data_IF_137389114449
#
_entry.id   IF_137389114449
#
_cell.length_a   1.000
_cell.length_b   1.000
_cell.length_c   1.000
_cell.angle_alpha   90.00
_cell.angle_beta   90.00
_cell.angle_gamma   90.00
#
_symmetry.space_group_name_H-M   'P 1'
#
loop_
_entity.id
_entity.type
_entity.pdbx_description
1 polymer ?
#
# COMPACT_ATOMS: atom_id res chain seq x y z
N UNK A 1 -35.81 9.77 27.37
CA UNK A 1 -34.57 9.37 27.53
C UNK A 1 -34.39 7.79 26.97
N UNK A 2 -33.18 7.02 26.14
CA UNK A 2 -33.16 6.06 26.20
C UNK A 2 -31.74 5.23 26.95
N UNK A 3 -32.68 3.93 27.15
CA UNK A 3 -31.83 3.47 28.36
C UNK A 3 -31.31 1.92 27.74
N UNK A 4 -30.21 1.47 27.80
CA UNK A 4 -29.78 0.55 27.11
C UNK A 4 -29.32 -0.79 28.01
N UNK A 5 -29.97 -2.08 28.34
CA UNK A 5 -29.63 -2.38 29.08
C UNK A 5 -29.34 -3.78 28.99
N UNK A 6 -28.41 -4.92 28.95
CA UNK A 6 -28.72 -6.15 28.77
C UNK A 6 -28.43 -6.56 27.14
N UNK A 7 -27.83 -5.35 26.39
CA UNK A 7 -28.25 -5.36 24.99
C UNK A 7 -29.72 -5.13 24.38
N UNK A 8 -30.68 -5.05 26.02
CA UNK A 8 -32.46 -4.81 25.44
C UNK A 8 -32.43 -3.07 25.70
N UNK A 9 -32.84 -2.00 24.35
CA UNK A 9 -33.01 -0.66 24.38
C UNK A 9 -34.20 -0.64 25.29
N UNK A 10 -34.52 0.36 26.09
CA UNK A 10 -35.76 0.79 27.19
C UNK A 10 -35.89 2.42 26.60
N UNK A 11 -37.37 2.27 26.60
CA UNK A 11 -37.98 4.25 26.80
C UNK A 11 -37.76 4.26 28.04
N UNK A 12 -37.46 5.32 28.87
CA UNK A 12 -38.11 6.31 30.16
C UNK A 12 -39.25 6.88 29.82
N UNK A 13 -40.40 6.39 30.73
CA UNK A 13 -41.81 7.15 30.96
C UNK A 13 -42.09 7.39 32.22
N UNK A 14 -42.42 8.82 32.42
CA UNK A 14 -42.41 9.18 33.81
C UNK A 14 -44.33 8.41 34.09
N UNK A 15 -44.09 7.18 34.45
CA UNK A 15 -45.48 6.86 34.67
C UNK A 15 -45.51 5.95 36.08
N UNK A 16 -46.71 5.35 36.87
CA UNK A 16 -46.56 4.38 37.72
C UNK A 16 -46.18 3.21 37.49
N UNK A 17 -45.23 2.29 37.92
CA UNK A 17 -44.97 1.38 37.49
C UNK A 17 -45.89 0.18 37.55
N UNK A 18 -46.13 -1.02 37.25
CA UNK A 18 -46.47 -2.36 37.29
C UNK A 18 -45.57 -3.01 37.73
N UNK A 19 -46.13 -4.34 39.14
CA UNK A 19 -45.03 -5.38 39.29
C UNK A 19 -44.34 -6.17 38.25
N UNK A 20 -43.24 -6.14 38.31
CA UNK A 20 -42.58 -6.71 37.14
C UNK A 20 -41.73 -6.10 36.52
N UNK A 21 -42.21 -4.41 36.71
CA UNK A 21 -41.60 -3.96 35.39
C UNK A 21 -40.17 -3.59 36.18
N UNK A 22 -39.59 -2.96 34.61
CA UNK A 22 -38.01 -2.22 35.47
C UNK A 22 -37.56 -0.78 35.57
N UNK A 23 -37.65 -0.16 36.53
CA UNK A 23 -37.60 1.42 36.46
C UNK A 23 -36.10 2.12 36.72
N UNK A 24 -35.83 2.85 36.17
CA UNK A 24 -34.73 3.85 36.40
C UNK A 24 -34.60 4.51 37.44
N UNK A 25 -33.65 5.07 38.46
CA UNK A 25 -34.03 6.34 39.32
C UNK A 25 -33.43 7.17 39.02
N UNK A 26 -33.85 8.82 38.85
CA UNK A 26 -33.55 9.65 38.02
C UNK A 26 -33.39 10.90 39.29
N UNK A 27 -34.03 10.99 40.30
CA UNK A 27 -34.43 12.02 41.62
C UNK A 27 -34.11 11.35 42.71
N UNK A 28 -32.84 10.63 43.19
CA UNK A 28 -32.46 9.89 44.08
C UNK A 28 -32.98 10.87 45.52
N UNK A 29 -34.04 10.31 45.96
CA UNK A 29 -34.30 10.83 47.77
C UNK A 29 -34.00 10.06 48.55
N UNK A 30 -32.91 9.01 48.68
CA UNK A 30 -32.89 7.71 49.51
C UNK A 30 -31.94 8.33 51.18
N UNK A 31 -32.91 8.47 51.78
CA UNK A 31 -32.34 9.00 53.36
C UNK A 31 -31.21 7.76 54.09
N UNK A 32 -30.77 6.97 53.63
CA UNK A 32 -30.09 5.92 53.57
C UNK A 32 -29.10 5.42 52.81
N UNK A 33 -29.08 6.34 51.52
CA UNK A 33 -28.34 6.18 50.78
C UNK A 33 -28.14 4.98 49.78
N UNK A 34 -29.52 4.06 50.08
CA UNK A 34 -29.65 2.61 49.07
C UNK A 34 -29.42 2.43 48.05
N UNK A 35 -29.93 3.53 46.62
CA UNK A 35 -29.75 3.98 45.76
C UNK A 35 -29.42 5.13 45.50
N UNK A 36 -29.37 5.32 44.36
CA UNK A 36 -28.46 6.73 43.59
C UNK A 36 -28.72 6.92 42.58
N UNK A 37 -29.26 7.83 41.65
CA UNK A 37 -29.51 7.68 39.95
C UNK A 37 -29.19 6.98 39.06
N UNK A 38 -29.64 6.73 38.13
CA UNK A 38 -28.93 5.87 37.14
C UNK A 38 -29.28 4.21 37.75
N UNK A 39 -29.56 4.22 39.15
CA UNK A 39 -29.58 2.85 39.46
C UNK A 39 -30.91 2.18 38.42
N UNK A 40 -30.66 0.45 38.11
CA UNK A 40 -31.76 -0.07 37.66
C UNK A 40 -32.31 -0.89 38.74
N UNK A 41 -33.47 -1.63 38.44
CA UNK A 41 -34.56 -2.35 39.51
C UNK A 41 -35.26 -3.09 38.83
N UNK A 42 -35.98 -3.66 39.61
CA UNK A 42 -37.34 -4.68 39.06
C UNK A 42 -38.13 -4.34 40.36
N UNK A 43 -39.55 -3.78 39.86
CA UNK A 43 -40.64 -3.79 40.83
C UNK A 43 -40.99 -5.04 40.93
N UNK A 44 -41.05 -5.59 42.31
CA UNK A 44 -41.80 -6.48 43.04
C UNK A 44 -43.28 -6.31 43.79
N UNK A 45 -43.47 -5.14 44.47
CA UNK A 45 -44.69 -4.95 44.72
C UNK A 45 -44.90 -3.02 44.67
N UNK A 46 -46.50 -2.70 44.01
CA UNK A 46 -47.06 -1.57 43.73
C UNK A 46 -47.35 -0.88 44.96
N UNK A 47 -47.65 0.30 45.28
CA UNK A 47 -48.34 0.97 46.79
C UNK A 47 -48.92 1.99 45.94
N UNK A 48 -49.67 3.16 46.48
CA UNK A 48 -50.53 4.33 45.86
C UNK A 48 -49.49 4.89 45.31
N UNK A 49 -48.54 5.37 46.01
CA UNK A 49 -47.59 6.11 45.74
C UNK A 49 -45.88 5.66 45.36
N UNK A 50 -45.48 4.46 45.77
CA UNK A 50 -44.44 4.35 45.82
C UNK A 50 -44.14 2.30 45.27
N UNK A 51 -43.08 2.31 45.09
CA UNK A 51 -43.06 0.87 44.64
C UNK A 51 -41.72 0.42 45.61
N UNK A 52 -41.62 -1.19 45.71
CA UNK A 52 -40.66 -1.82 46.45
C UNK A 52 -40.30 -2.54 45.08
N UNK A 53 -38.60 -2.61 45.51
CA UNK A 53 -37.89 -2.98 44.28
C UNK A 53 -37.22 -4.78 44.60
N UNK A 54 -36.82 -5.63 43.51
CA UNK A 54 -36.50 -6.86 44.34
C UNK A 54 -35.03 -7.37 44.62
N UNK A 55 -33.91 -5.78 44.01
CA UNK A 55 -32.80 -6.22 43.97
C UNK A 55 -32.60 -5.93 45.43
N UNK A 56 -32.82 -4.83 46.18
CA UNK A 56 -33.05 -4.44 47.31
C UNK A 56 -34.00 -4.44 48.47
N UNK A 57 -34.85 -4.92 48.20
CA UNK A 57 -35.82 -4.74 49.27
C UNK A 57 -36.70 -3.84 49.78
N UNK A 58 -36.23 -2.62 48.73
CA UNK A 58 -35.99 -0.56 49.28
C UNK A 58 -37.18 -0.43 48.71
N UNK A 59 -38.25 0.66 49.20
CA UNK A 59 -39.46 1.52 48.82
C UNK A 59 -38.55 2.78 47.93
N UNK A 60 -39.24 3.01 46.84
CA UNK A 60 -38.76 3.89 45.53
C UNK A 60 -40.30 4.54 45.37
N UNK A 61 -40.14 6.09 45.83
CA UNK A 61 -41.08 7.16 45.39
C UNK A 61 -41.29 6.87 44.07
N UNK A 62 -42.71 7.62 43.39
CA UNK A 62 -43.07 7.62 41.98
C UNK A 62 -42.53 8.85 41.47
N UNK A 63 -42.09 9.96 42.61
CA UNK A 63 -40.87 10.79 41.91
C UNK A 63 -39.60 10.81 41.58
N UNK A 64 -39.19 9.55 42.18
CA UNK A 64 -37.69 9.74 41.86
C UNK A 64 -37.46 8.44 40.58
N UNK A 65 -38.13 8.06 39.92
CA UNK A 65 -38.06 6.89 39.00
C UNK A 65 -38.92 7.31 37.67
N UNK A 66 -38.51 6.39 36.56
CA UNK A 66 -38.99 6.76 35.30
C UNK A 66 -39.54 5.06 34.86
N UNK A 67 -39.87 4.49 34.26
CA UNK A 67 -40.24 3.21 33.97
C UNK A 67 -39.59 2.76 32.65
N UNK A 68 -38.76 1.84 32.52
CA UNK A 68 -38.31 1.50 31.55
C UNK A 68 -39.03 0.20 30.58
N UNK A 69 -39.87 0.92 29.44
CA UNK A 69 -40.37 -0.16 28.50
C UNK A 69 -39.35 -0.24 27.38
N UNK A 70 -39.54 -1.87 27.16
CA UNK A 70 -38.52 -2.38 26.13
C UNK A 70 -38.88 -1.76 25.22
N UNK A 71 -38.11 -1.44 23.92
CA UNK A 71 -37.86 -1.31 22.54
C UNK A 71 -38.32 -2.72 22.27
N UNK A 72 -39.21 -3.35 21.58
CA UNK A 72 -39.58 -4.65 21.02
C UNK A 72 -38.58 -4.62 19.75
N UNK A 73 -38.10 -5.80 19.41
CA UNK A 73 -37.32 -5.81 17.56
C UNK A 73 -37.76 -5.71 16.92
N UNK A 74 -39.51 -5.76 17.09
CA UNK A 74 -39.71 -5.27 15.51
C UNK A 74 -40.13 -3.87 15.05
N UNK A 75 -39.71 -2.92 16.05
CA UNK A 75 -39.59 -1.49 16.09
C UNK A 75 -38.71 -1.22 15.51
N UNK A 76 -37.40 -2.44 15.06
CA UNK A 76 -36.28 -1.77 14.67
C UNK A 76 -36.09 -2.27 13.48
N UNK A 77 -35.47 -1.68 12.57
CA UNK A 77 -35.20 -1.38 10.90
C UNK A 77 -33.93 -1.50 10.65
N UNK A 78 -32.97 -1.86 9.75
CA UNK A 78 -32.14 -1.71 9.51
C UNK A 78 -32.02 -0.89 7.80
N UNK A 79 -31.75 0.17 7.52
CA UNK A 79 -31.83 1.13 6.75
C UNK A 79 -30.34 1.53 6.14
N UNK A 80 -29.80 1.50 4.76
CA UNK A 80 -28.31 1.54 4.89
C UNK A 80 -27.01 1.37 6.11
N UNK A 81 -27.17 0.45 6.38
CA UNK A 81 -26.36 -0.25 7.10
C UNK A 81 -26.59 0.19 8.95
N UNK A 82 -27.34 0.91 8.70
CA UNK A 82 -27.72 1.76 10.47
C UNK A 82 -29.10 1.13 10.56
N UNK A 83 -29.05 1.33 12.52
CA UNK A 83 -30.73 0.41 12.78
C UNK A 83 -30.84 1.36 12.60
N UNK A 84 -32.81 1.83 12.96
CA UNK A 84 -33.91 2.59 12.94
C UNK A 84 -34.57 2.27 13.84
N UNK A 85 -34.88 3.00 14.62
CA UNK A 85 -36.21 2.65 15.30
C UNK A 85 -37.19 3.21 14.88
N UNK A 86 -38.56 2.53 15.13
CA UNK A 86 -40.04 3.46 14.62
C UNK A 86 -40.33 4.05 15.70
N UNK A 87 -40.90 5.45 15.43
CA UNK A 87 -41.42 6.27 16.66
C UNK A 87 -42.68 6.56 15.92
N UNK A 88 -43.66 6.50 16.53
CA UNK A 88 -45.04 7.07 16.73
C UNK A 88 -44.95 8.76 17.27
N UNK A 89 -44.88 9.24 16.26
CA UNK A 89 -44.77 10.92 16.52
C UNK A 89 -44.32 11.88 15.05
N UNK A 90 -44.57 12.95 15.00
CA UNK A 90 -44.49 13.91 13.79
C UNK A 90 -43.16 14.07 13.13
N UNK A 91 -42.53 14.07 12.07
CA UNK A 91 -41.61 14.17 11.57
C UNK A 91 -41.22 15.50 11.71
N UNK A 92 -40.08 16.29 12.03
CA UNK A 92 -39.33 17.31 12.63
C UNK A 92 -37.83 17.39 11.90
N UNK A 93 -37.51 18.71 11.62
CA UNK A 93 -36.56 19.20 10.80
C UNK A 93 -35.17 18.37 11.29
N UNK A 94 -34.72 17.36 10.47
CA UNK A 94 -33.85 16.64 10.92
C UNK A 94 -34.06 15.14 10.49
N UNK A 95 -35.13 14.76 10.78
CA UNK A 95 -35.55 13.57 10.77
C UNK A 95 -35.41 12.81 9.02
N UNK A 96 -34.89 11.85 8.77
CA UNK A 96 -34.23 11.87 7.38
C UNK A 96 -35.46 10.83 7.16
N UNK A 97 -36.00 10.03 7.35
CA UNK A 97 -36.63 8.70 7.29
C UNK A 97 -37.99 8.42 7.51
N UNK A 98 -38.53 8.20 7.19
CA UNK A 98 -39.91 7.40 7.47
C UNK A 98 -40.49 5.77 7.46
N UNK A 99 -41.46 4.97 7.86
CA UNK A 99 -41.63 4.25 7.01
C UNK A 99 -43.48 4.02 7.01
N UNK A 100 -43.69 3.74 5.63
CA UNK A 100 -45.43 3.55 5.25
C UNK A 100 -45.63 2.44 6.18
N UNK A 101 -46.95 3.16 7.02
CA UNK A 101 -47.92 2.04 7.76
C UNK A 101 -49.13 1.45 7.45
N UNK A 102 -49.54 2.44 5.96
CA UNK A 102 -51.18 1.98 5.56
C UNK A 102 -50.39 1.11 4.20
N UNK A 103 -51.32 0.35 3.53
CA UNK A 103 -51.45 -0.22 1.71
C UNK A 103 -52.61 0.81 1.46
N UNK A 104 -53.39 1.91 2.12
CA UNK A 104 -54.08 2.73 1.14
C UNK A 104 -53.73 3.63 -0.19
N UNK A 105 -52.14 3.68 0.08
CA UNK A 105 -51.77 4.15 -1.11
C UNK A 105 -51.09 3.48 -2.36
N UNK A 106 -51.23 3.53 -3.59
CA UNK A 106 -50.71 2.60 -4.75
C UNK A 106 -49.63 3.10 -4.97
N UNK A 107 -49.32 4.08 -4.30
CA UNK A 107 -47.79 5.06 -4.79
C UNK A 107 -46.77 4.51 -3.70
N UNK A 108 -47.36 4.08 -2.48
CA UNK A 108 -46.23 3.68 -1.88
C UNK A 108 -46.87 2.06 -1.29
N UNK A 109 -45.17 1.47 -1.10
CA UNK A 109 -45.43 0.19 -0.36
C UNK A 109 -45.56 0.04 1.06
N UNK A 110 -46.51 -0.39 1.70
CA UNK A 110 -46.39 -0.63 3.24
C UNK A 110 -45.27 -1.51 3.89
N UNK A 111 -44.71 -0.63 4.78
CA UNK A 111 -43.79 -0.99 5.61
C UNK A 111 -42.05 -0.77 4.46
N UNK A 112 -42.08 0.00 4.04
CA UNK A 112 -40.73 0.31 2.71
C UNK A 112 -40.59 1.90 3.84
N UNK A 113 -39.36 1.63 3.49
CA UNK A 113 -38.47 3.29 4.04
C UNK A 113 -38.49 4.19 2.99
N UNK A 114 -38.82 5.80 2.94
CA UNK A 114 -39.16 6.88 2.58
C UNK A 114 -37.89 7.71 2.85
N UNK A 115 -37.26 8.25 2.08
CA UNK A 115 -36.79 9.90 2.78
C UNK A 115 -37.64 11.07 2.89
N UNK A 116 -37.33 11.47 3.86
CA UNK A 116 -37.90 13.12 4.23
C UNK A 116 -37.19 14.14 2.96
N UNK A 117 -38.50 14.56 2.53
CA UNK A 117 -37.73 15.96 1.69
C UNK A 117 -37.93 17.33 1.88
N UNK A 118 -39.12 17.18 3.01
CA UNK A 118 -39.43 18.31 3.55
C UNK A 118 -40.93 18.22 4.29
N UNK A 119 -40.75 19.36 5.03
CA UNK A 119 -42.33 19.10 5.62
C UNK A 119 -43.29 20.66 5.58
N UNK A 120 -44.68 20.51 4.53
CA UNK A 120 -45.33 21.63 4.38
C UNK A 120 -46.59 21.91 5.50
N UNK A 121 -46.48 22.61 6.12
CA UNK A 121 -47.57 22.40 7.25
C UNK A 121 -47.03 21.86 8.05
N UNK A 122 -48.21 20.76 8.29
CA UNK A 122 -48.76 19.78 9.03
C UNK A 122 -48.11 18.14 8.23
N UNK A 123 -48.05 18.60 6.85
CA UNK A 123 -48.04 17.38 6.42
C UNK A 123 -46.32 16.77 5.88
N UNK A 124 -46.10 15.83 5.37
CA UNK A 124 -44.45 15.00 5.36
C UNK A 124 -44.70 15.29 3.60
N UNK A 125 -43.22 15.57 3.18
CA UNK A 125 -42.94 15.28 1.92
C UNK A 125 -42.09 14.50 1.69
N UNK A 126 -42.74 12.97 0.53
CA UNK A 126 -41.96 12.18 0.33
C UNK A 126 -41.42 11.65 -1.12
N UNK A 127 -40.48 11.28 -1.35
CA UNK A 127 -40.22 10.60 -2.61
C UNK A 127 -41.37 9.18 -2.80
N UNK A 128 -42.35 8.96 -3.68
CA UNK A 128 -43.39 7.70 -3.62
C UNK A 128 -42.46 6.38 -4.35
N UNK A 129 -42.95 5.53 -4.86
CA UNK A 129 -42.31 4.53 -5.64
C UNK A 129 -42.18 4.93 -7.03
N UNK A 130 -42.53 5.71 -7.49
CA UNK A 130 -42.57 6.13 -9.19
C UNK A 130 -41.46 6.85 -9.10
N UNK A 131 -41.19 7.70 -7.87
CA UNK A 131 -39.71 8.79 -7.98
C UNK A 131 -40.33 10.25 -7.78
N UNK A 132 -41.86 10.28 -7.77
CA UNK A 132 -42.71 11.80 -7.99
C UNK A 132 -43.09 12.10 -6.36
N UNK A 133 -43.11 13.20 -5.93
CA UNK A 133 -43.10 13.81 -4.80
C UNK A 133 -44.67 13.65 -4.25
N UNK A 134 -44.61 12.91 -3.09
CA UNK A 134 -45.78 12.93 -2.45
C UNK A 134 -46.02 13.46 -1.03
N UNK A 135 -47.30 14.10 -0.66
CA UNK A 135 -47.73 14.09 0.61
C UNK A 135 -48.11 13.46 1.53
N UNK A 136 -47.57 13.53 2.98
CA UNK A 136 -48.29 12.22 3.87
C UNK A 136 -48.78 13.07 5.09
N UNK A 137 -50.17 12.20 5.63
CA UNK A 137 -50.85 13.21 6.47
C UNK A 137 -50.50 12.45 7.97
N UNK A 138 -50.37 13.21 8.73
CA UNK A 138 -50.22 12.27 10.31
C UNK A 138 -51.35 11.91 10.83
N UNK A 139 -52.95 12.35 10.31
CA UNK A 139 -54.11 12.19 11.49
C UNK A 139 -54.52 10.96 10.88
N UNK A 140 -54.04 10.27 9.66
CA UNK A 140 -54.33 8.81 9.52
C UNK A 140 -53.59 7.68 9.15
N UNK A 141 -52.56 7.82 10.26
CA UNK A 141 -51.56 7.18 10.93
C UNK A 141 -50.56 6.60 9.56
N UNK A 142 -50.59 7.52 8.68
CA UNK A 142 -49.64 6.97 7.42
C UNK A 142 -48.35 6.47 7.68
N UNK A 143 -47.52 6.88 8.10
CA UNK A 143 -46.18 6.82 8.48
C UNK A 143 -46.14 6.10 10.45
N UNK A 144 -44.69 6.01 10.55
CA UNK A 144 -44.03 6.14 11.40
C UNK A 144 -42.28 6.59 11.43
N UNK A 145 -41.70 7.57 12.14
CA UNK A 145 -40.84 7.82 11.90
C UNK A 145 -39.10 7.54 12.39
N UNK A 146 -38.17 7.18 11.82
CA UNK A 146 -37.19 6.37 11.51
C UNK A 146 -36.11 6.73 12.63
N UNK A 147 -36.19 7.23 14.12
CA UNK A 147 -34.66 7.63 14.65
C UNK A 147 -33.66 6.49 14.75
N UNK A 148 -32.61 6.84 14.18
CA UNK A 148 -31.19 6.66 14.61
C UNK A 148 -31.32 5.61 15.95
N UNK A 149 -30.61 4.55 16.06
CA UNK A 149 -29.98 3.85 16.99
C UNK A 149 -28.57 3.85 17.24
N UNK A 150 -28.29 4.49 18.42
CA UNK A 150 -26.81 4.79 18.66
C UNK A 150 -26.08 3.33 18.75
N UNK A 151 -25.31 2.88 18.06
CA UNK A 151 -24.54 1.72 18.53
C UNK A 151 -24.17 1.67 20.15
N UNK A 152 -24.59 0.53 20.45
CA UNK A 152 -23.99 0.43 21.79
C UNK A 152 -22.36 0.96 21.81
N UNK A 153 -21.96 0.81 23.66
CA UNK A 153 -20.46 0.99 23.47
C UNK A 153 -19.47 -0.12 22.85
N UNK A 154 -20.16 -1.48 23.64
CA UNK A 154 -19.70 -2.97 23.52
C UNK A 154 -19.72 -3.21 21.80
N UNK A 155 -20.60 -2.85 20.83
CA UNK A 155 -20.66 -3.02 19.27
C UNK A 155 -19.47 -2.29 19.05
N UNK A 156 -19.04 -1.28 19.25
CA UNK A 156 -17.92 -0.38 18.93
C UNK A 156 -16.89 -0.84 18.94
N UNK A 157 -16.60 -1.09 20.64
CA UNK A 157 -15.63 -2.09 21.20
C UNK A 157 -14.98 -3.63 20.53
N UNK A 158 -16.43 -3.56 19.91
CA UNK A 158 -16.25 -5.16 19.09
C UNK A 158 -15.76 -4.54 17.50
N UNK A 159 -16.30 -3.96 16.99
CA UNK A 159 -15.59 -3.34 15.86
C UNK A 159 -14.32 -2.58 15.51
N UNK A 160 -14.02 -2.13 16.80
CA UNK A 160 -12.74 -1.45 17.26
C UNK A 160 -11.57 -2.38 17.41
N UNK A 161 -11.72 -3.89 18.38
CA UNK A 161 -11.11 -4.98 17.92
C UNK A 161 -10.69 -5.37 17.22
N UNK A 162 -11.70 -6.00 16.30
CA UNK A 162 -12.02 -6.69 15.11
C UNK A 162 -10.42 -5.65 13.84
N UNK A 163 -10.85 -4.73 14.02
CA UNK A 163 -10.23 -3.56 13.11
C UNK A 163 -8.94 -3.93 13.43
N UNK A 164 -8.67 -3.42 14.70
CA UNK A 164 -7.22 -3.37 15.55
C UNK A 164 -6.36 -4.99 14.81
N UNK A 165 -6.92 -5.75 14.83
CA UNK A 165 -6.49 -7.05 14.66
C UNK A 165 -6.05 -7.26 13.41
N UNK A 166 -6.76 -6.81 12.50
CA UNK A 166 -6.67 -6.69 10.70
C UNK A 166 -5.51 -5.68 10.42
N UNK A 167 -5.37 -4.56 10.79
CA UNK A 167 -4.47 -3.58 11.09
C UNK A 167 -3.16 -4.40 11.10
N UNK A 168 -3.12 -4.90 12.62
CA UNK A 168 -1.67 -5.73 13.37
C UNK A 168 -1.16 -6.83 11.87
N UNK A 169 -2.24 -7.78 11.52
CA UNK A 169 -2.15 -8.42 10.13
C UNK A 169 -1.05 -8.36 9.24
N UNK A 170 -1.79 -7.40 8.85
CA UNK A 170 -1.53 -6.53 7.76
C UNK A 170 0.09 -5.53 7.32
N UNK A 171 0.01 -5.70 8.90
CA UNK A 171 1.69 -4.79 9.51
C UNK A 171 2.58 -5.83 9.41
N UNK A 172 1.83 -6.69 10.09
CA UNK A 172 2.80 -8.36 9.85
C UNK A 172 3.32 -8.63 8.25
N UNK A 173 2.14 -8.82 7.51
CA UNK A 173 2.44 -8.68 6.07
C UNK A 173 3.06 -7.97 5.50
N UNK A 174 3.28 -6.66 5.31
CA UNK A 174 3.86 -6.09 4.91
C UNK A 174 4.98 -5.78 5.44
N UNK A 175 5.74 -5.97 7.28
CA UNK A 175 6.87 -6.30 7.10
C UNK A 175 7.73 -7.63 6.70
N UNK A 176 7.00 -8.84 6.34
CA UNK A 176 7.75 -10.16 5.18
C UNK A 176 7.40 -9.18 4.04
N UNK A 177 7.05 -8.73 3.34
CA UNK A 177 7.11 -7.86 2.25
C UNK A 177 8.26 -7.48 1.88
N UNK A 178 8.61 -6.85 3.01
CA UNK A 178 9.68 -5.51 2.96
C UNK A 178 10.62 -6.47 3.28
N UNK A 179 10.57 -7.85 4.13
CA UNK A 179 11.86 -8.95 4.60
C UNK A 179 12.41 -9.26 2.82
N UNK A 180 11.36 -9.87 1.93
CA UNK A 180 11.32 -11.03 1.20
C UNK A 180 11.86 -9.66 0.03
N UNK A 181 11.89 -8.20 0.11
CA UNK A 181 12.06 -7.49 -0.89
C UNK A 181 13.76 -7.11 -0.74
N UNK A 182 14.29 -6.93 0.47
CA UNK A 182 15.37 -6.73 0.91
C UNK A 182 16.28 -7.58 0.86
N UNK A 183 15.61 -9.10 1.25
CA UNK A 183 16.59 -10.63 0.33
C UNK A 183 16.66 -10.72 -1.30
N UNK A 184 15.85 -10.22 -2.01
CA UNK A 184 15.73 -9.87 -3.10
C UNK A 184 17.08 -8.78 -3.52
N UNK A 185 16.74 -7.85 -3.26
CA UNK A 185 17.99 -6.63 -3.14
C UNK A 185 19.45 -6.95 -2.76
N UNK A 186 19.53 -8.46 -1.72
CA UNK A 186 20.77 -8.49 -1.40
C UNK A 186 21.61 -8.80 -2.67
N UNK A 187 22.34 -8.25 -2.61
CA UNK A 187 24.13 -8.46 -3.69
C UNK A 187 24.66 -9.92 -3.28
N UNK A 188 24.94 -10.60 -3.93
CA UNK A 188 25.56 -12.06 -4.11
C UNK A 188 27.20 -11.82 -4.31
N UNK A 189 28.07 -12.20 -4.03
CA UNK A 189 29.38 -12.31 -4.39
C UNK A 189 29.10 -13.03 -5.81
N UNK A 190 29.73 -12.28 -7.06
CA UNK A 190 29.91 -12.56 -8.70
C UNK A 190 28.75 -11.73 -9.35
N UNK A 191 27.59 -11.11 -8.65
CA UNK A 191 26.90 -10.00 -8.71
C UNK A 191 27.54 -8.60 -9.38
N UNK A 192 27.04 -7.83 -10.49
CA UNK A 192 27.48 -6.87 -10.97
C UNK A 192 26.23 -5.37 -10.30
N UNK A 193 26.69 -4.60 -9.95
CA UNK A 193 26.46 -3.42 -9.17
C UNK A 193 26.61 -1.92 -10.05
N UNK A 194 25.83 -0.75 -9.32
CA UNK A 194 26.53 0.47 -10.14
C UNK A 194 26.63 1.15 -8.87
N UNK A 195 27.45 1.58 -8.47
CA UNK A 195 27.80 2.68 -7.56
C UNK A 195 27.00 3.74 -7.90
N UNK A 196 26.21 4.58 -6.62
CA UNK A 196 25.46 5.25 -6.67
C UNK A 196 26.02 5.95 -5.45
N UNK A 197 26.62 6.43 -4.58
CA UNK A 197 27.37 7.45 -3.92
C UNK A 197 27.54 8.14 -4.40
N UNK A 198 26.82 9.45 -4.44
CA UNK A 198 27.08 11.11 -4.93
C UNK A 198 28.33 11.77 -4.06
N UNK A 199 29.49 11.82 -5.30
CA UNK A 199 30.76 12.07 -4.88
C UNK A 199 31.68 11.56 -4.88
N UNK A 200 31.37 9.97 -4.77
CA UNK A 200 32.39 8.93 -4.84
C UNK A 200 33.22 8.69 -6.48
N UNK A 201 34.63 8.79 -6.02
CA UNK A 201 35.40 8.50 -7.52
C UNK A 201 34.82 7.53 -8.29
N UNK A 202 33.86 6.21 -7.59
CA UNK A 202 33.47 5.15 -8.55
C UNK A 202 31.97 5.22 -9.16
N UNK A 203 31.20 6.91 -8.39
CA UNK A 203 30.10 6.88 -8.97
C UNK A 203 29.80 6.92 -10.56
N UNK A 204 28.83 5.92 -10.61
CA UNK A 204 28.20 5.56 -11.73
C UNK A 204 28.89 4.23 -12.46
N UNK A 205 30.10 3.70 -12.29
CA UNK A 205 30.81 2.76 -12.29
C UNK A 205 30.25 1.40 -11.75
N UNK A 206 30.09 0.72 -12.71
CA UNK A 206 29.72 -0.80 -12.54
C UNK A 206 30.80 -1.33 -11.79
N UNK A 207 30.76 -2.24 -10.76
CA UNK A 207 31.54 -3.44 -9.97
C UNK A 207 31.10 -5.05 -10.17
N UNK A 208 31.97 -5.43 -9.38
CA UNK A 208 31.30 -6.71 -8.84
C UNK A 208 31.82 -6.85 -7.72
N UNK A 209 30.89 -7.67 -7.62
CA UNK A 209 30.74 -8.16 -5.55
C UNK A 209 31.75 -9.16 -6.08
N UNK A 210 32.51 -8.99 -4.70
CA UNK A 210 33.56 -9.90 -4.34
C UNK A 210 33.42 -10.41 -2.90
N UNK A 211 32.85 -9.71 -2.30
CA UNK A 211 32.52 -10.11 -0.95
C UNK A 211 31.15 -9.77 -0.16
N UNK A 212 30.23 -10.25 0.21
CA UNK A 212 28.90 -9.85 0.56
C UNK A 212 28.60 -10.26 2.33
N UNK A 213 29.83 -10.42 3.05
CA UNK A 213 29.26 -10.88 4.70
C UNK A 213 30.50 -10.21 5.08
N UNK A 214 30.98 -8.97 4.85
CA UNK A 214 32.02 -8.34 6.01
C UNK A 214 31.32 -7.67 7.44
N UNK A 215 32.07 -7.41 8.23
CA UNK A 215 31.47 -7.39 9.53
C UNK A 215 31.39 -5.98 9.32
N UNK A 216 30.30 -5.48 10.69
CA UNK A 216 29.72 -3.85 9.85
C UNK A 216 29.10 -3.41 8.99
N UNK A 217 29.17 -1.97 8.67
CA UNK A 217 28.45 -1.33 7.74
C UNK A 217 28.73 -1.41 6.41
N UNK A 218 29.80 -1.42 6.11
CA UNK A 218 30.55 -1.78 4.80
C UNK A 218 30.63 -3.39 4.27
N UNK A 219 29.32 -4.01 4.17
CA UNK A 219 29.64 -5.25 4.08
C UNK A 219 29.86 -5.89 2.43
N UNK A 220 29.62 -5.27 1.29
CA UNK A 220 30.40 -5.30 0.14
C UNK A 220 31.59 -5.10 -0.15
N UNK A 221 32.59 -6.31 -0.20
CA UNK A 221 34.09 -5.93 -1.16
C UNK A 221 33.22 -6.32 -2.69
N UNK A 222 34.47 -5.12 -3.20
CA UNK A 222 34.18 -4.65 -4.98
C UNK A 222 35.50 -4.90 -5.84
N UNK A 223 35.32 -5.04 -7.08
CA UNK A 223 35.93 -5.21 -7.72
C UNK A 223 35.71 -4.06 -8.96
N UNK A 224 36.59 -3.70 -9.79
CA UNK A 224 36.54 -3.05 -11.41
C UNK A 224 36.36 -4.51 -12.26
N UNK A 225 35.85 -4.01 -13.49
CA UNK A 225 35.70 -5.10 -14.68
C UNK A 225 36.84 -5.25 -15.25
N UNK A 226 38.06 -4.90 -14.93
CA UNK A 226 39.40 -5.20 -15.36
C UNK A 226 39.87 -6.46 -14.63
N UNK A 227 39.25 -6.37 -13.12
CA UNK A 227 39.67 -7.50 -11.93
C UNK A 227 40.49 -6.67 -10.77
N UNK A 228 40.50 -5.54 -11.05
CA UNK A 228 41.55 -4.44 -9.84
C UNK A 228 40.16 -4.23 -9.14
N UNK A 229 40.71 -4.67 -8.04
CA UNK A 229 40.28 -4.48 -6.43
C UNK A 229 39.58 -2.72 -6.33
N UNK A 230 38.55 -2.63 -5.95
CA UNK A 230 37.93 -1.36 -6.06
C UNK A 230 37.59 -1.29 -4.15
N UNK A 231 36.33 -0.49 -4.25
CA UNK A 231 36.28 0.22 -2.87
C UNK A 231 35.34 -0.86 -2.16
N UNK A 232 34.85 -0.78 -1.02
CA UNK A 232 33.83 -1.47 -0.02
C UNK A 232 32.90 -0.36 -0.15
N UNK A 233 31.44 -1.19 0.46
CA UNK A 233 30.55 -0.61 -0.43
C UNK A 233 29.41 -0.74 1.15
N UNK A 234 28.59 -0.06 1.43
CA UNK A 234 27.14 -0.20 2.20
C UNK A 234 26.09 -0.58 1.53
N UNK A 235 24.97 -1.25 1.46
CA UNK A 235 23.72 -1.18 0.43
C UNK A 235 23.25 -0.27 0.15
N UNK A 236 23.79 0.85 0.76
CA UNK A 236 22.66 1.82 0.16
C UNK A 236 23.52 2.65 -0.68
N UNK A 237 24.52 2.34 -1.34
CA UNK A 237 25.63 2.79 -2.05
C UNK A 237 25.85 2.00 -3.60
N UNK A 238 24.83 1.07 -3.41
CA UNK A 238 24.65 0.13 -4.68
C UNK A 238 23.72 0.25 -4.85
N UNK A 239 23.27 -0.12 -6.66
CA UNK A 239 22.30 -0.77 -7.02
C UNK A 239 22.52 -1.96 -7.75
N UNK A 240 21.54 -2.83 -7.89
CA UNK A 240 21.93 -4.21 -9.22
C UNK A 240 22.23 -3.39 -10.60
N UNK A 241 23.51 -3.98 -10.68
CA UNK A 241 23.43 -3.44 -12.63
C UNK A 241 22.56 -4.25 -13.22
N UNK A 242 21.88 -3.40 -14.25
CA UNK A 242 21.25 -4.43 -15.49
C UNK A 242 22.61 -4.91 -16.46
N UNK A 243 21.83 -5.71 -16.99
CA UNK A 243 22.54 -6.45 -18.34
C UNK A 243 22.86 -5.43 -19.23
N UNK A 244 22.35 -4.49 -19.59
CA UNK A 244 22.96 -3.61 -20.55
C UNK A 244 24.03 -2.50 -19.73
N UNK A 245 23.71 -2.16 -18.86
CA UNK A 245 24.61 -1.55 -18.42
C UNK A 245 26.03 -2.24 -18.04
N UNK A 246 25.63 -3.48 -17.30
CA UNK A 246 27.05 -4.40 -17.44
C UNK A 246 27.34 -4.28 -19.14
N UNK A 247 27.03 -4.59 -19.93
CA UNK A 247 27.71 -4.72 -21.42
C UNK A 247 28.27 -3.93 -21.94
N UNK A 248 27.34 -2.72 -21.74
CA UNK A 248 27.56 -1.52 -21.79
C UNK A 248 29.45 -0.83 -21.10
N UNK A 249 29.38 -0.80 -19.66
CA UNK A 249 30.41 -0.85 -19.21
C UNK A 249 31.79 -1.45 -19.76
N UNK A 250 31.51 -2.66 -20.46
CA UNK A 250 32.33 -3.88 -20.39
C UNK A 250 33.38 -3.49 -21.87
N UNK A 251 32.16 -3.25 -22.79
CA UNK A 251 32.73 -2.32 -24.04
C UNK A 251 33.64 -0.85 -24.30
N UNK A 252 32.84 -0.50 -23.40
CA UNK A 252 34.00 1.12 -22.97
C UNK A 252 35.49 0.30 -22.23
N UNK A 253 35.81 -0.32 -21.78
CA UNK A 253 36.56 -0.96 -20.77
C UNK A 253 37.60 -1.42 -22.22
N UNK A 254 36.50 -2.45 -22.54
CA UNK A 254 37.79 -3.38 -24.36
C UNK A 254 38.37 -1.81 -25.05
N UNK A 255 37.15 -0.98 -25.30
CA UNK A 255 37.73 0.38 -26.32
C UNK A 255 39.01 0.94 -25.46
N UNK A 256 39.09 1.24 -24.15
CA UNK A 256 40.06 2.01 -23.56
C UNK A 256 41.26 1.09 -23.59
N UNK A 257 41.15 -0.16 -23.36
CA UNK A 257 42.06 -1.31 -23.42
C UNK A 257 42.84 -1.28 -24.78
N UNK A 258 41.94 -1.35 -26.11
CA UNK A 258 42.40 -1.32 -26.73
C UNK A 258 43.48 -0.11 -27.88
N UNK A 259 42.83 0.94 -27.25
CA UNK A 259 43.55 2.81 -26.90
C UNK A 259 44.66 3.00 -26.24
N UNK A 260 44.62 2.18 -25.45
CA UNK A 260 46.02 2.17 -24.09
C UNK A 260 46.60 1.40 -25.09
N UNK A 261 46.52 -0.07 -25.60
CA UNK A 261 47.79 -0.71 -26.29
C UNK A 261 48.08 0.24 -27.45
N UNK A 262 47.47 0.90 -28.22
CA UNK A 262 47.71 1.47 -29.36
C UNK A 262 48.78 2.92 -28.88
N UNK A 263 47.81 3.46 -27.75
CA UNK A 263 49.25 4.43 -27.61
C UNK A 263 50.26 4.01 -27.10
N UNK A 264 50.55 3.30 -25.69
CA UNK A 264 51.34 2.62 -25.92
C UNK A 264 52.64 2.04 -26.50
N UNK A 265 52.60 2.04 -27.89
CA UNK A 265 53.27 1.96 -29.05
C UNK A 265 53.54 3.40 -29.60
N UNK A 266 52.68 4.63 -29.29
CA UNK A 266 53.01 5.66 -29.55
C UNK A 266 52.07 5.94 -31.06
N UNK A 267 50.97 5.26 -31.32
CA UNK A 267 50.07 5.04 -32.21
C UNK A 267 48.51 5.36 -32.13
N UNK A 268 47.91 5.71 -33.07
CA UNK A 268 46.67 5.72 -33.27
C UNK A 268 46.17 4.64 -33.29
N UNK A 269 44.77 4.38 -32.64
CA UNK A 269 44.02 3.20 -33.11
C UNK A 269 43.67 2.83 -34.24
N UNK A 270 44.44 1.60 -34.78
CA UNK A 270 44.07 1.40 -36.51
C UNK A 270 45.44 1.71 -37.12
N UNK A 271 46.60 2.41 -36.90
CA UNK A 271 47.82 2.89 -37.81
C UNK A 271 48.48 1.87 -37.82
N UNK A 272 48.15 1.35 -39.04
CA UNK A 272 48.97 -0.06 -39.11
C UNK A 272 49.88 1.00 -40.03
N UNK A 273 51.80 -0.04 -40.14
CA UNK A 273 52.35 0.52 -40.53
C UNK A 273 52.96 -0.99 -41.65
N UNK A 274 53.61 -0.92 -42.74
CA UNK A 274 54.26 -1.88 -43.27
C UNK A 274 55.10 -2.38 -42.44
N UNK A 275 55.32 -3.73 -42.76
CA UNK A 275 55.85 -4.85 -41.22
C UNK A 275 55.01 -4.99 -40.19
N UNK A 276 54.12 -4.61 -39.49
CA UNK A 276 53.29 -4.70 -39.04
C UNK A 276 52.18 -6.21 -39.26
N UNK A 277 52.70 -6.99 -38.03
CA UNK A 277 51.55 -8.55 -38.21
C UNK A 277 50.37 -8.36 -37.72
N UNK A 278 49.29 -8.82 -38.11
CA UNK A 278 48.16 -8.47 -38.30
C UNK A 278 47.58 -9.46 -38.00
N UNK A 279 46.13 -9.98 -37.49
CA UNK A 279 45.15 -10.56 -37.24
C UNK A 279 44.03 -10.16 -37.81
N UNK A 280 43.28 -10.93 -39.27
CA UNK A 280 41.82 -11.19 -39.45
C UNK A 280 41.23 -10.83 -38.63
N UNK A 281 40.27 -10.45 -38.38
CA UNK A 281 39.22 -10.28 -37.07
C UNK A 281 37.63 -10.22 -37.74
N UNK A 282 37.42 -9.26 -38.58
CA UNK A 282 36.13 -9.35 -39.48
C UNK A 282 36.43 -8.83 -40.99
N UNK A 283 36.44 -10.63 -41.85
CA UNK A 283 36.68 -9.90 -43.45
C UNK A 283 35.72 -10.73 -44.14
N UNK A 284 34.82 -9.66 -44.48
CA UNK A 284 33.65 -9.89 -45.78
C UNK A 284 33.97 -10.64 -47.08
N UNK A 285 35.40 -9.93 -47.62
CA UNK A 285 35.94 -10.35 -48.81
C UNK A 285 37.91 -10.28 -49.15
N UNK A 286 38.18 -10.94 -48.03
CA UNK A 286 39.38 -10.91 -47.76
C UNK A 286 39.99 -12.15 -47.30
N UNK A 287 41.22 -12.26 -46.92
CA UNK A 287 41.76 -13.89 -46.42
C UNK A 287 40.38 -14.01 -44.78
N UNK A 288 40.48 -15.16 -44.76
CA UNK A 288 39.43 -15.57 -43.52
C UNK A 288 39.62 -15.33 -42.08
N UNK A 289 38.72 -15.13 -41.50
CA UNK A 289 38.72 -14.66 -39.81
C UNK A 289 39.70 -15.30 -39.20
N UNK A 290 40.41 -15.02 -38.51
CA UNK A 290 41.74 -15.80 -37.46
C UNK A 290 42.73 -15.97 -38.49
N UNK A 291 43.22 -15.27 -39.89
CA UNK A 291 44.34 -15.54 -40.45
C UNK A 291 45.29 -14.30 -39.85
N UNK A 292 46.59 -14.35 -40.47
CA UNK A 292 47.56 -13.56 -39.52
C UNK A 292 48.53 -13.81 -40.97
N UNK A 293 48.97 -12.25 -41.30
CA UNK A 293 49.70 -11.86 -42.48
C UNK A 293 50.64 -10.54 -42.31
N UNK A 294 51.73 -10.02 -42.06
CA UNK A 294 52.62 -9.04 -42.47
C UNK A 294 51.92 -7.96 -43.52
N UNK A 295 51.92 -6.60 -42.88
CA UNK A 295 51.51 -5.71 -43.49
C UNK A 295 52.71 -5.58 -44.42
N UNK A 296 51.87 -5.62 -45.77
CA UNK A 296 52.79 -5.00 -46.82
C UNK A 296 53.19 -3.72 -47.33
N UNK A 297 51.63 -2.95 -47.48
CA UNK A 297 51.35 -2.05 -48.25
C UNK A 297 50.47 -0.95 -47.42
N UNK A 298 50.22 0.33 -47.10
CA UNK A 298 49.64 1.04 -46.46
C UNK A 298 49.63 2.40 -47.12
N UNK A 299 48.16 2.29 -48.00
CA UNK A 299 47.95 3.87 -48.59
C UNK A 299 46.66 4.13 -48.06
N UNK A 300 46.27 5.35 -48.16
CA UNK A 300 45.32 6.27 -47.33
C UNK A 300 44.87 5.27 -46.34
N UNK A 301 44.97 5.07 -45.14
CA UNK A 301 44.58 4.49 -44.36
C UNK A 301 43.55 2.69 -44.70
N UNK A 302 44.14 2.72 -45.58
CA UNK A 302 44.43 0.76 -46.14
C UNK A 302 45.14 0.25 -46.06
N UNK A 303 45.07 -0.92 -45.30
CA UNK A 303 46.27 -1.89 -45.61
C UNK A 303 46.18 -2.96 -46.23
N UNK A 304 46.93 -3.39 -47.01
CA UNK A 304 47.43 -4.28 -47.44
C UNK A 304 48.09 -5.44 -47.66
N UNK A 305 47.93 -7.13 -47.81
CA UNK A 305 48.40 -8.30 -47.44
C UNK A 305 49.04 -8.43 -48.53
N UNK A 306 49.59 -10.00 -48.03
CA UNK A 306 50.55 -10.65 -49.48
C UNK A 306 49.37 -10.86 -50.48
N UNK A 307 48.89 -11.17 -50.59
CA UNK A 307 47.42 -11.91 -51.82
C UNK A 307 47.43 -10.34 -52.74
N UNK A 308 47.36 -9.22 -51.64
CA UNK A 308 47.04 -7.75 -52.43
C UNK A 308 45.59 -7.48 -51.98
N UNK A 309 45.03 -8.46 -51.40
CA UNK A 309 43.83 -7.96 -50.21
C UNK A 309 43.66 -6.54 -49.66
N UNK A 310 42.68 -5.83 -49.72
CA UNK A 310 42.56 -4.69 -48.92
C UNK A 310 41.62 -4.53 -47.75
N UNK A 311 42.10 -3.60 -46.83
CA UNK A 311 41.22 -3.75 -45.59
C UNK A 311 41.17 -2.38 -45.35
N UNK A 312 39.45 -1.93 -45.85
CA UNK A 312 39.22 -0.45 -45.72
C UNK A 312 38.94 0.21 -44.53
N UNK A 313 39.16 -0.96 -43.39
CA UNK A 313 38.44 -0.47 -41.98
C UNK A 313 39.45 -1.16 -41.25
N UNK A 314 40.54 -0.77 -41.14
CA UNK A 314 41.73 -1.65 -40.54
C UNK A 314 41.17 -1.65 -38.97
N UNK A 315 40.92 -0.68 -38.45
CA UNK A 315 40.36 -0.82 -36.87
C UNK A 315 39.25 -1.88 -36.52
N UNK A 316 38.39 -1.84 -37.10
CA UNK A 316 37.57 -2.89 -37.42
C UNK A 316 37.56 -4.43 -37.92
N UNK A 317 38.26 -4.46 -38.96
CA UNK A 317 38.94 -5.80 -39.93
C UNK A 317 39.95 -6.70 -39.18
N UNK A 318 40.95 -5.85 -38.44
CA UNK A 318 42.50 -6.34 -38.14
C UNK A 318 42.49 -5.74 -37.24
N UNK A 319 43.09 -7.12 -35.93
CA UNK A 319 43.62 -6.98 -34.89
C UNK A 319 45.27 -6.75 -35.11
N UNK A 320 46.16 -5.39 -34.32
CA UNK A 320 47.58 -5.56 -34.52
C UNK A 320 48.12 -6.84 -33.54
N UNK A 321 48.44 -7.32 -33.78
CA UNK A 321 49.45 -8.82 -33.22
C UNK A 321 50.72 -8.48 -33.19
N UNK A 322 51.39 -7.93 -33.78
CA UNK A 322 53.15 -7.52 -33.22
C UNK A 322 53.39 -6.12 -34.27
N UNK A 323 53.68 -5.21 -34.06
CA UNK A 323 54.16 -3.48 -34.17
C UNK A 323 55.57 -3.88 -35.24
N UNK A 324 55.56 -3.24 -35.73
CA UNK A 324 57.40 -3.09 -36.30
C UNK A 324 58.24 -2.94 -35.65
N UNK A 325 57.90 -1.99 -34.79
CA UNK A 325 59.01 -1.50 -33.72
C UNK A 325 59.34 -2.45 -32.62
N UNK A 326 58.41 -3.53 -32.47
CA UNK A 326 58.72 -4.52 -31.86
C UNK A 326 59.52 -5.59 -32.12
N UNK A 327 60.35 -5.46 -34.11
CA UNK A 327 60.96 -6.32 -34.26
C UNK A 327 62.39 -5.94 -34.07
N UNK A 328 63.03 -7.19 -33.51
CA UNK A 328 64.58 -7.12 -32.86
C UNK A 328 65.25 -7.58 -34.17
N UNK A 329 66.08 -6.61 -35.35
CA UNK A 329 66.61 -6.92 -36.30
C UNK A 329 67.59 -7.63 -35.65
N UNK A 330 68.05 -8.72 -35.60
CA UNK A 330 69.08 -9.12 -35.18
C UNK A 330 70.24 -10.46 -36.77
N UNK A 331 69.70 -9.17 -37.78
CA UNK A 331 71.01 -9.25 -38.81
C UNK A 331 71.90 -8.21 -38.48
N UNK A 332 73.32 -9.07 -37.63
CA UNK A 332 74.51 -8.28 -37.35
C UNK A 332 75.37 -7.84 -39.03
N UNK A 333 75.49 -6.58 -38.73
CA UNK A 333 76.92 -5.86 -39.77
C UNK A 333 77.44 -7.29 -40.01
N UNK A 334 77.63 -8.05 -41.20
CA UNK A 334 78.84 -8.30 -41.90
C UNK A 334 79.92 -7.46 -42.21
N UNK A 335 80.41 -6.90 -41.76
CA UNK A 335 82.07 -6.27 -42.18
C UNK A 335 83.16 -7.00 -42.65
#
# INVERSE_FOLDING_TARGET
MMTTIDGVQYREVARKAQVGEKIKIVDADSPFRTYKDGDVFTVELVFTDECCVKEHGTIVFHSEYVVLEPVAPADIIVHDGKQYRKVDRPVREGDAFVVCTTDEYTFLTKGKVYAVNGIDGEDVMVTDDDGDELSLDRDDNEYLVLEPVAPSLSALETELAATKAKVAEMEAQLAEVKRVEAEAQRLRVGDYAKVVQSGHGNYGKIVKITRDDRPGQYVYGTEHLNGVGADIHTPSQLTRATDEEITEAKRKLELHEIEAKWHAIGREVGEFKVGDFAQVVDSPCALPDGSFFEVKHVRGGNVYDHEGFVYMLPHKQLKLVAPVESVVNLRGDAA
#
